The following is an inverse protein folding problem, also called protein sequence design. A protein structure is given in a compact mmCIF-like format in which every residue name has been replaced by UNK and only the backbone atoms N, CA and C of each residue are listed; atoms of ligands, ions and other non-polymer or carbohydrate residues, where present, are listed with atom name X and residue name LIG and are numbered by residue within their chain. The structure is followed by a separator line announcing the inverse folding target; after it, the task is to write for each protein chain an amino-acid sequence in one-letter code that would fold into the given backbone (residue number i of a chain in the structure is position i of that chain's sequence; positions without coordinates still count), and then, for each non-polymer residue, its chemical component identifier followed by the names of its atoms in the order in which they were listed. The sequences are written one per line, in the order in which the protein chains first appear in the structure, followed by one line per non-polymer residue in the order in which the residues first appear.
data_IF_679914619275
#
_entry.id   IF_679914619275
#
_cell.length_a   1.000
_cell.length_b   1.000
_cell.length_c   1.000
_cell.angle_alpha   90.00
_cell.angle_beta   90.00
_cell.angle_gamma   90.00
#
_symmetry.space_group_name_H-M   'P 1'
#
loop_
_entity.id
_entity.type
_entity.pdbx_description
1 polymer ?
#
# COMPACT_ATOMS: atom_id res chain seq x y z
N UNK A 1 -42.17 18.11 -32.79
CA UNK A 1 -41.27 17.00 -32.59
C UNK A 1 -40.33 17.11 -31.69
N UNK A 2 -39.71 16.29 -30.45
CA UNK A 2 -38.62 16.75 -30.27
C UNK A 2 -38.23 15.43 -28.77
N UNK A 3 -37.48 14.11 -30.07
CA UNK A 3 -36.95 12.75 -29.01
C UNK A 3 -36.93 12.89 -27.87
N UNK A 4 -37.81 11.48 -27.41
CA UNK A 4 -37.63 10.90 -26.02
C UNK A 4 -36.52 9.31 -26.66
N UNK A 5 -35.70 9.00 -26.76
CA UNK A 5 -35.17 7.96 -27.28
C UNK A 5 -33.80 7.83 -26.84
N UNK A 6 -32.99 7.67 -25.23
CA UNK A 6 -31.56 7.57 -25.23
C UNK A 6 -31.21 6.63 -23.94
N UNK A 7 -32.24 5.77 -23.50
CA UNK A 7 -31.67 4.84 -22.90
C UNK A 7 -32.39 3.61 -22.84
N UNK A 8 -32.99 2.78 -23.65
CA UNK A 8 -33.50 1.87 -23.74
C UNK A 8 -32.08 0.65 -24.22
N UNK A 9 -31.63 1.20 -24.97
CA UNK A 9 -30.08 0.21 -25.54
C UNK A 9 -29.13 -0.55 -24.13
N UNK A 10 -29.05 0.67 -22.99
CA UNK A 10 -28.53 0.48 -21.93
C UNK A 10 -29.65 -0.74 -21.04
N UNK A 11 -30.85 -0.53 -20.99
CA UNK A 11 -31.42 -2.02 -20.32
C UNK A 11 -31.27 -3.21 -21.45
N UNK A 12 -31.70 -3.03 -22.72
CA UNK A 12 -31.09 -4.44 -23.60
C UNK A 12 -29.81 -4.61 -23.22
N UNK A 13 -28.95 -4.27 -23.26
CA UNK A 13 -27.49 -5.25 -22.54
C UNK A 13 -27.28 -5.28 -21.55
N UNK A 14 -27.90 -4.45 -20.48
CA UNK A 14 -27.85 -5.08 -18.72
C UNK A 14 -28.83 -6.10 -18.98
N UNK A 15 -29.70 -7.18 -20.20
CA UNK A 15 -30.44 -7.99 -20.00
C UNK A 15 -29.57 -8.95 -20.82
N UNK A 16 -28.97 -8.77 -21.64
CA UNK A 16 -27.83 -9.32 -22.25
C UNK A 16 -26.55 -9.88 -21.95
N UNK A 17 -26.64 -9.05 -21.00
CA UNK A 17 -25.13 -9.31 -20.07
C UNK A 17 -25.59 -10.15 -19.07
N UNK A 18 -26.65 -10.29 -18.25
CA UNK A 18 -26.96 -10.57 -17.24
C UNK A 18 -26.80 -12.09 -17.19
N UNK A 19 -26.83 -12.92 -17.69
CA UNK A 19 -26.84 -14.52 -17.76
C UNK A 19 -25.32 -14.85 -17.81
N UNK A 20 -24.48 -14.16 -18.10
CA UNK A 20 -22.82 -14.00 -18.44
C UNK A 20 -22.34 -13.76 -17.07
N UNK A 21 -22.85 -12.68 -16.23
CA UNK A 21 -22.72 -12.56 -15.00
C UNK A 21 -22.85 -13.50 -13.92
N UNK A 22 -24.00 -14.15 -13.91
CA UNK A 22 -24.58 -15.50 -13.28
C UNK A 22 -23.56 -16.57 -13.99
N UNK A 23 -22.95 -16.51 -15.25
CA UNK A 23 -22.46 -17.67 -15.06
C UNK A 23 -20.49 -17.32 -14.55
N UNK A 24 -20.52 -16.06 -14.40
CA UNK A 24 -18.97 -15.92 -13.91
C UNK A 24 -19.50 -16.13 -12.03
N UNK A 25 -20.54 -15.76 -11.81
CA UNK A 25 -20.82 -16.09 -10.25
C UNK A 25 -20.92 -17.47 -9.90
N UNK A 26 -21.57 -18.37 -10.66
CA UNK A 26 -21.39 -19.57 -10.85
C UNK A 26 -19.71 -20.05 -10.33
N UNK A 27 -19.16 -19.06 -11.60
CA UNK A 27 -17.37 -20.05 -11.46
C UNK A 27 -16.95 -19.55 -10.38
N UNK A 28 -16.78 -17.80 -10.22
CA UNK A 28 -16.25 -18.09 -8.97
C UNK A 28 -16.50 -18.86 -7.57
N UNK A 29 -17.73 -18.51 -7.40
CA UNK A 29 -18.53 -19.76 -5.99
C UNK A 29 -17.89 -21.40 -5.90
N UNK A 30 -17.78 -21.97 -7.23
CA UNK A 30 -16.78 -23.22 -7.32
C UNK A 30 -15.14 -23.22 -7.70
N UNK A 31 -14.72 -22.21 -7.76
CA UNK A 31 -13.19 -21.88 -7.08
C UNK A 31 -12.99 -21.98 -5.72
N UNK A 32 -13.88 -20.97 -5.19
CA UNK A 32 -13.74 -20.48 -3.73
C UNK A 32 -14.06 -22.32 -3.05
N UNK A 33 -15.17 -22.52 -3.48
CA UNK A 33 -15.56 -24.15 -3.15
C UNK A 33 -13.96 -24.88 -2.79
N UNK A 34 -13.59 -25.19 -4.50
CA UNK A 34 -12.22 -25.78 -4.72
C UNK A 34 -11.02 -25.75 -3.90
N UNK A 35 -11.19 -23.96 -3.15
CA UNK A 35 -9.76 -23.63 -2.75
C UNK A 35 -10.03 -23.67 -1.21
N UNK A 36 -11.31 -23.55 -0.58
CA UNK A 36 -11.52 -23.36 0.78
C UNK A 36 -12.26 -24.64 1.31
N UNK A 37 -13.06 -25.98 0.62
CA UNK A 37 -13.47 -26.90 1.22
C UNK A 37 -14.97 -26.71 1.96
N UNK A 38 -15.36 -25.15 2.02
CA UNK A 38 -16.29 -25.10 2.77
C UNK A 38 -17.61 -25.17 1.69
N UNK A 39 -18.74 -26.26 2.24
CA UNK A 39 -20.28 -26.08 1.52
C UNK A 39 -20.94 -25.54 1.33
N UNK A 40 -20.60 -24.27 2.57
CA UNK A 40 -21.77 -22.93 2.41
C UNK A 40 -21.43 -21.96 0.89
N UNK A 41 -20.25 -22.30 0.12
CA UNK A 41 -19.64 -21.59 -1.48
C UNK A 41 -20.78 -22.46 -2.36
N UNK A 42 -21.43 -23.58 -2.16
CA UNK A 42 -22.02 -24.35 -3.04
C UNK A 42 -23.54 -24.33 -2.96
N UNK A 43 -23.97 -23.24 -1.53
CA UNK A 43 -25.52 -23.34 -1.53
C UNK A 43 -25.78 -22.08 -2.67
N UNK A 44 -24.72 -21.05 -2.91
CA UNK A 44 -25.08 -19.74 -3.47
C UNK A 44 -25.64 -20.07 -5.51
N UNK A 45 -24.76 -21.40 -5.91
CA UNK A 45 -24.78 -21.81 -6.79
C UNK A 45 -26.29 -22.27 -7.13
N UNK A 46 -27.10 -22.93 -6.77
CA UNK A 46 -28.14 -23.00 -7.03
C UNK A 46 -29.35 -21.88 -7.33
N UNK A 47 -29.39 -20.83 -6.69
CA UNK A 47 -29.96 -19.65 -6.74
C UNK A 47 -29.57 -19.39 -8.26
N UNK A 48 -28.06 -18.67 -8.27
CA UNK A 48 -27.65 -18.45 -9.14
C UNK A 48 -27.82 -19.24 -10.75
N UNK A 49 -28.00 -20.44 -10.74
CA UNK A 49 -28.03 -21.57 -12.00
C UNK A 49 -29.77 -21.31 -12.42
N UNK A 50 -30.61 -21.24 -11.44
CA UNK A 50 -32.56 -21.19 -11.10
C UNK A 50 -32.44 -19.55 -12.21
N UNK A 51 -31.70 -18.68 -11.64
CA UNK A 51 -32.15 -17.38 -12.14
C UNK A 51 -31.53 -17.49 -13.94
N UNK A 52 -30.27 -18.12 -14.02
CA UNK A 52 -29.95 -17.44 -15.18
C UNK A 52 -30.48 -19.00 -16.54
N UNK A 53 -31.43 -19.61 -15.91
CA UNK A 53 -32.41 -20.24 -16.75
C UNK A 53 -33.37 -19.44 -16.89
N UNK A 54 -34.19 -18.77 -16.53
CA UNK A 54 -35.05 -18.17 -16.75
C UNK A 54 -35.03 -17.05 -17.94
N UNK A 55 -34.06 -16.22 -17.89
CA UNK A 55 -33.48 -15.36 -18.96
C UNK A 55 -33.19 -16.20 -20.13
N UNK A 56 -33.45 -17.31 -20.67
CA UNK A 56 -33.93 -18.10 -21.74
C UNK A 56 -35.40 -18.43 -22.45
N UNK A 57 -36.85 -18.48 -21.23
CA UNK A 57 -37.63 -18.71 -21.99
C UNK A 57 -38.31 -17.53 -22.17
N UNK A 58 -38.07 -16.23 -22.00
CA UNK A 58 -38.34 -14.85 -22.57
C UNK A 58 -38.34 -14.60 -23.93
N UNK A 59 -37.05 -15.48 -24.50
CA UNK A 59 -37.07 -14.86 -25.93
C UNK A 59 -37.33 -16.15 -27.05
N UNK A 60 -37.95 -17.35 -26.69
CA UNK A 60 -37.94 -18.19 -27.64
C UNK A 60 -39.85 -17.56 -28.57
N UNK A 61 -40.47 -16.84 -27.39
CA UNK A 61 -41.87 -16.59 -28.11
C UNK A 61 -41.73 -15.43 -28.91
N UNK A 62 -40.19 -14.53 -29.35
CA UNK A 62 -40.68 -13.28 -29.63
C UNK A 62 -39.86 -13.05 -31.19
N UNK A 63 -39.54 -14.74 -32.30
CA UNK A 63 -39.34 -15.02 -33.24
C UNK A 63 -40.15 -16.05 -33.79
N UNK A 64 -41.58 -15.83 -33.86
CA UNK A 64 -42.69 -16.40 -34.76
C UNK A 64 -43.65 -15.22 -35.15
N UNK A 65 -43.80 -14.57 -36.65
CA UNK A 65 -44.98 -14.31 -36.98
C UNK A 65 -45.67 -15.48 -37.68
N UNK A 66 -46.68 -15.58 -37.53
CA UNK A 66 -47.48 -14.58 -38.73
C UNK A 66 -48.89 -13.77 -38.72
N UNK A 67 -49.42 -13.04 -39.40
CA UNK A 67 -50.98 -13.31 -39.33
C UNK A 67 -51.94 -12.83 -38.73
N UNK A 68 -52.70 -11.52 -38.89
CA UNK A 68 -54.01 -11.50 -38.87
C UNK A 68 -54.86 -12.15 -38.43
N UNK A 69 -56.06 -11.48 -37.11
CA UNK A 69 -57.47 -11.42 -37.18
C UNK A 69 -58.06 -11.56 -36.03
N UNK A 70 -58.66 -10.86 -35.74
CA UNK A 70 -60.09 -10.30 -34.56
C UNK A 70 -60.30 -11.36 -33.03
N UNK A 71 -60.80 -10.35 -32.16
CA UNK A 71 -62.19 -10.50 -31.73
C UNK A 71 -61.89 -12.31 -30.36
N UNK A 72 -61.44 -11.91 -29.08
CA UNK A 72 -63.37 -12.15 -28.53
C UNK A 72 -62.42 -11.70 -26.93
N UNK A 73 -63.03 -10.51 -26.16
CA UNK A 73 -63.59 -10.04 -25.15
C UNK A 73 -63.31 -11.04 -23.59
N UNK A 74 -63.85 -10.23 -22.74
CA UNK A 74 -64.52 -10.30 -21.44
C UNK A 74 -63.09 -10.50 -20.61
N UNK A 75 -62.73 -9.80 -18.79
CA UNK A 75 -63.97 -9.35 -17.99
C UNK A 75 -63.02 -9.08 -17.22
N UNK A 76 -63.07 -7.81 -16.51
CA UNK A 76 -63.74 -6.93 -15.51
C UNK A 76 -63.27 -7.65 -14.28
N UNK A 77 -62.93 -6.99 -12.89
CA UNK A 77 -63.64 -5.62 -12.62
C UNK A 77 -62.13 -5.33 -11.23
N UNK A 78 -62.38 -3.88 -11.39
CA UNK A 78 -61.90 -3.12 -10.38
C UNK A 78 -62.68 -3.24 -8.90
N UNK A 79 -62.10 -3.05 -7.15
CA UNK A 79 -62.43 -2.41 -6.48
C UNK A 79 -61.87 -0.92 -5.94
N UNK A 80 -62.68 -0.01 -6.00
CA UNK A 80 -61.69 1.51 -5.33
C UNK A 80 -62.69 1.60 -3.85
N UNK A 81 -62.01 2.59 -3.48
CA UNK A 81 -62.26 3.63 -2.41
C UNK A 81 -62.76 3.44 -0.55
N UNK A 82 -61.96 4.16 0.30
CA UNK A 82 -61.89 6.03 0.14
C UNK A 82 -62.33 6.39 1.35
N UNK A 83 -61.34 7.50 1.97
CA UNK A 83 -61.47 8.35 3.24
C UNK A 83 -62.16 7.89 4.83
N UNK A 84 -61.19 8.78 5.46
CA UNK A 84 -60.42 10.06 5.65
C UNK A 84 -61.10 10.79 7.11
N UNK A 85 -60.11 11.31 7.34
CA UNK A 85 -60.18 12.59 8.32
C UNK A 85 -60.21 12.51 10.43
N UNK A 86 -59.22 12.93 10.84
CA UNK A 86 -59.32 14.18 12.05
C UNK A 86 -59.76 14.28 13.29
N UNK A 87 -58.81 14.56 14.45
CA UNK A 87 -58.60 15.70 14.72
C UNK A 87 -58.30 15.65 16.65
N UNK A 88 -57.41 16.13 16.95
CA UNK A 88 -57.40 17.28 18.45
C UNK A 88 -56.10 16.91 19.62
N UNK A 89 -55.93 17.76 20.19
CA UNK A 89 -54.85 17.77 21.52
C UNK A 89 -55.39 18.05 22.68
N UNK A 90 -53.89 18.70 23.83
CA UNK A 90 -54.16 19.06 24.83
C UNK A 90 -54.22 17.96 26.50
N UNK A 91 -53.89 18.71 27.06
CA UNK A 91 -52.25 19.65 27.79
C UNK A 91 -52.02 18.97 28.98
N UNK A 92 -50.44 19.65 29.79
CA UNK A 92 -50.91 19.74 31.07
C UNK A 92 -49.47 18.93 32.13
N UNK A 93 -49.00 19.83 32.72
CA UNK A 93 -47.83 19.53 33.47
C UNK A 93 -48.13 19.75 35.09
N UNK A 94 -46.88 19.92 36.15
CA UNK A 94 -46.30 20.66 36.92
C UNK A 94 -44.76 19.83 37.33
N UNK A 95 -44.25 20.92 37.57
CA UNK A 95 -42.66 20.74 38.31
C UNK A 95 -42.71 20.84 40.18
N UNK A 96 -41.93 20.43 40.87
CA UNK A 96 -41.67 21.31 41.89
C UNK A 96 -39.89 20.98 42.31
N UNK A 97 -39.21 22.01 42.12
CA UNK A 97 -37.91 21.84 43.43
C UNK A 97 -37.97 22.05 44.36
N UNK A 98 -37.07 21.71 45.73
CA UNK A 98 -36.77 22.61 46.47
C UNK A 98 -35.19 21.81 47.25
N UNK A 99 -34.27 22.87 47.29
CA UNK A 99 -32.91 22.60 47.95
C UNK A 99 -32.76 21.90 49.56
N UNK A 100 -31.35 22.03 49.57
CA UNK A 100 -30.61 22.68 50.14
C UNK A 100 -29.56 21.79 51.89
N UNK A 101 -27.95 21.65 51.36
CA UNK A 101 -27.15 22.10 52.60
C UNK A 101 -26.61 20.91 53.06
N UNK A 102 -25.02 20.96 52.68
CA UNK A 102 -24.16 20.90 53.46
C UNK A 102 -23.78 20.01 54.52
N UNK A 103 -22.94 19.08 54.29
CA UNK A 103 -21.66 19.55 56.07
C UNK A 103 -20.34 18.06 55.47
N UNK A 104 -19.46 18.89 55.07
CA UNK A 104 -18.53 18.93 55.72
C UNK A 104 -17.19 17.58 56.38
N UNK A 105 -15.91 17.30 55.25
CA UNK A 105 -14.61 16.77 56.10
C UNK A 105 -14.03 15.63 55.87
N UNK A 106 -12.77 15.23 55.45
CA UNK A 106 -12.19 14.47 54.76
C UNK A 106 -11.63 13.57 54.99
N UNK A 107 -11.00 12.68 54.33
CA UNK A 107 -10.08 11.67 54.15
C UNK A 107 -8.88 12.22 53.20
N UNK A 108 -7.58 11.98 53.58
CA UNK A 108 -6.56 12.26 52.78
C UNK A 108 -5.58 11.50 52.39
N UNK A 109 -5.77 11.30 51.10
CA UNK A 109 -4.25 10.66 50.36
C UNK A 109 -3.94 11.60 48.97
N UNK A 110 -2.87 11.72 49.35
CA UNK A 110 -1.47 12.13 49.03
C UNK A 110 -1.55 10.67 47.43
N UNK A 111 -1.74 10.80 46.30
CA UNK A 111 -1.32 10.14 45.47
C UNK A 111 -0.91 10.99 44.81
N UNK A 112 0.77 11.38 44.66
CA UNK A 112 1.78 11.80 44.00
C UNK A 112 1.08 11.84 42.40
N UNK A 113 1.07 13.48 42.05
CA UNK A 113 1.16 13.70 40.35
C UNK A 113 2.46 13.32 40.14
N UNK A 114 2.57 12.54 39.80
CA UNK A 114 3.46 11.90 38.59
C UNK A 114 3.54 12.86 37.45
N UNK A 115 4.57 13.92 37.71
CA UNK A 115 4.39 15.04 36.21
C UNK A 115 5.08 14.40 35.37
N UNK A 116 4.13 13.30 34.33
CA UNK A 116 4.98 12.94 33.03
C UNK A 116 5.65 14.67 32.62
N UNK A 117 6.69 14.24 32.51
CA UNK A 117 7.69 15.25 31.57
C UNK A 117 7.26 15.17 30.38
N UNK A 118 6.76 16.74 30.53
CA UNK A 118 6.44 17.45 28.89
C UNK A 118 7.88 17.36 28.31
N UNK A 119 8.25 16.39 27.44
CA UNK A 119 8.65 16.34 26.28
C UNK A 119 8.80 17.37 25.52
N UNK A 120 10.06 18.47 25.38
CA UNK A 120 10.14 19.72 24.76
C UNK A 120 10.35 19.15 23.07
N UNK A 121 9.02 19.03 22.52
CA UNK A 121 8.64 19.00 21.55
C UNK A 121 9.90 19.35 20.65
N UNK A 122 10.61 18.97 19.41
CA UNK A 122 12.08 19.23 18.91
C UNK A 122 11.63 20.67 17.62
N UNK A 123 12.05 21.36 17.66
CA UNK A 123 11.83 22.67 16.54
C UNK A 123 12.60 21.70 14.87
N UNK A 124 11.86 22.26 13.98
CA UNK A 124 12.43 21.64 12.50
C UNK A 124 14.22 22.13 11.93
N UNK A 125 14.56 23.15 13.22
CA UNK A 125 16.43 23.06 13.37
C UNK A 125 16.80 21.79 13.89
N UNK A 126 16.05 21.80 15.44
CA UNK A 126 16.71 20.36 16.11
C UNK A 126 16.47 19.28 15.45
N UNK A 127 15.64 19.10 14.46
CA UNK A 127 15.02 17.96 13.81
C UNK A 127 16.43 17.89 12.52
N UNK A 128 16.54 18.92 12.04
CA UNK A 128 17.51 19.13 10.91
C UNK A 128 19.31 18.76 11.35
N UNK A 129 18.92 19.26 12.48
CA UNK A 129 20.73 18.99 13.24
C UNK A 129 20.87 17.40 13.78
N UNK A 130 19.97 16.47 14.01
CA UNK A 130 20.14 14.83 13.92
C UNK A 130 20.06 14.63 12.92
N UNK A 131 19.10 15.07 11.89
CA UNK A 131 19.30 14.40 10.82
C UNK A 131 20.65 14.62 9.69
N UNK A 132 21.32 16.13 10.20
CA UNK A 132 22.85 16.23 10.03
C UNK A 132 23.97 15.02 10.72
N UNK A 133 23.49 14.98 11.53
CA UNK A 133 24.40 14.39 12.72
C UNK A 133 24.12 12.52 12.17
N UNK A 134 23.64 11.92 11.86
CA UNK A 134 23.09 10.84 11.89
C UNK A 134 23.64 10.38 10.22
N UNK A 135 23.25 11.09 9.20
CA UNK A 135 23.76 11.23 7.85
C UNK A 135 25.16 11.07 7.75
N UNK A 136 26.15 12.30 8.67
CA UNK A 136 27.25 12.70 8.36
C UNK A 136 27.87 11.26 8.88
N UNK A 137 27.74 10.88 10.28
CA UNK A 137 28.04 9.55 10.58
C UNK A 137 27.41 8.40 10.05
N UNK A 138 27.33 8.64 8.78
CA UNK A 138 26.15 7.15 7.92
C UNK A 138 25.68 5.87 8.81
N UNK A 139 24.52 6.66 9.56
CA UNK A 139 24.24 6.05 10.80
C UNK A 139 22.78 5.72 10.29
N UNK A 140 22.20 4.25 10.42
CA UNK A 140 20.79 4.13 10.33
C UNK A 140 19.77 4.99 11.66
N UNK A 141 20.61 5.86 12.92
CA UNK A 141 20.11 6.71 13.52
C UNK A 141 20.00 5.29 15.35
N UNK A 142 18.45 5.95 15.89
CA UNK A 142 18.15 4.91 17.13
C UNK A 142 17.70 3.36 17.24
N UNK A 143 17.23 3.72 16.12
CA UNK A 143 16.18 2.24 15.59
C UNK A 143 17.01 1.48 15.15
N UNK A 144 17.99 1.67 14.83
CA UNK A 144 18.98 0.97 13.35
C UNK A 144 18.20 0.63 12.24
N UNK A 145 16.83 1.51 12.44
CA UNK A 145 16.03 0.96 11.27
C UNK A 145 15.63 2.29 10.40
N UNK A 146 16.25 3.36 10.60
CA UNK A 146 16.45 4.38 9.57
C UNK A 146 15.07 5.63 10.03
N UNK A 147 14.48 5.83 11.19
CA UNK A 147 13.80 6.41 11.49
C UNK A 147 13.26 6.87 13.34
N UNK A 148 12.95 7.83 13.91
CA UNK A 148 12.42 7.78 15.35
C UNK A 148 11.20 8.42 15.20
N UNK A 149 10.64 8.07 16.08
CA UNK A 149 9.16 9.12 16.91
C UNK A 149 9.28 9.75 17.64
N UNK A 150 8.51 11.34 17.35
CA UNK A 150 9.27 12.56 17.80
C UNK A 150 7.92 13.09 18.64
N UNK A 151 7.10 12.54 18.80
CA UNK A 151 5.67 12.80 19.61
C UNK A 151 4.80 12.86 18.68
N UNK A 152 3.63 13.07 19.00
CA UNK A 152 2.18 13.99 18.05
C UNK A 152 2.78 14.50 16.90
N UNK A 153 1.99 14.74 15.79
CA UNK A 153 1.48 15.53 14.75
C UNK A 153 1.43 16.78 14.79
N UNK A 154 2.75 17.53 14.04
CA UNK A 154 2.36 18.79 13.62
C UNK A 154 2.23 19.36 12.19
N UNK A 155 1.12 18.88 11.82
CA UNK A 155 0.19 19.05 10.67
C UNK A 155 -0.36 20.63 10.52
N UNK A 156 0.15 21.08 8.98
CA UNK A 156 -0.14 22.44 8.27
C UNK A 156 -0.93 22.72 7.47
N UNK A 157 -1.60 23.20 6.55
CA UNK A 157 -1.96 24.52 5.32
C UNK A 157 -2.87 22.58 4.57
N UNK A 158 -3.35 21.91 5.80
CA UNK A 158 -4.49 21.03 4.89
C UNK A 158 -6.32 21.44 4.83
N UNK A 159 -6.10 22.74 5.68
CA UNK A 159 -7.65 23.34 5.88
C UNK A 159 -8.45 23.42 4.56
N UNK A 160 -7.89 23.86 3.24
CA UNK A 160 -8.71 23.51 2.39
C UNK A 160 -8.48 22.12 1.18
N UNK A 161 -7.93 21.04 2.23
CA UNK A 161 -7.75 19.80 1.37
C UNK A 161 -8.88 19.40 1.63
N UNK A 162 -9.75 18.66 0.81
CA UNK A 162 -10.72 17.62 1.01
C UNK A 162 -10.35 16.23 1.33
N UNK A 163 -11.63 15.28 1.63
CA UNK A 163 -11.16 13.54 1.99
C UNK A 163 -10.71 13.67 0.54
N UNK A 164 -9.94 12.34 0.33
CA UNK A 164 -9.46 12.07 -1.23
C UNK A 164 -8.64 13.10 -1.87
N UNK A 165 -8.21 13.88 -1.49
CA UNK A 165 -8.09 15.48 -2.46
C UNK A 165 -6.26 15.35 -1.65
N UNK A 166 -5.36 15.79 -2.80
CA UNK A 166 -3.32 15.66 -2.12
C UNK A 166 -3.38 16.75 -3.12
N UNK A 167 -1.87 17.31 -2.60
CA UNK A 167 -1.27 18.57 -2.71
C UNK A 167 0.19 17.97 -3.01
N UNK A 168 1.35 18.36 -3.87
CA UNK A 168 2.16 18.44 -4.01
C UNK A 168 3.05 19.59 -4.71
N UNK A 169 3.97 20.07 -3.82
CA UNK A 169 4.52 21.29 -4.19
C UNK A 169 6.49 21.06 -4.56
N UNK A 170 6.51 21.77 -5.14
CA UNK A 170 8.49 22.24 -4.90
C UNK A 170 8.37 23.33 -3.95
N UNK A 171 9.70 23.19 -3.81
CA UNK A 171 10.01 24.42 -2.53
C UNK A 171 10.48 25.47 -3.53
N UNK A 172 11.15 26.88 -3.10
CA UNK A 172 11.31 27.89 -3.55
C UNK A 172 12.75 27.31 -4.50
N UNK A 173 13.86 26.29 -4.42
CA UNK A 173 14.58 25.88 -5.23
C UNK A 173 14.08 24.79 -5.96
N UNK A 174 12.62 24.54 -6.03
CA UNK A 174 12.30 23.92 -7.51
C UNK A 174 12.79 22.09 -6.90
N UNK A 175 13.25 22.08 -5.69
CA UNK A 175 12.97 20.63 -5.46
C UNK A 175 12.00 20.34 -4.68
N UNK A 176 11.51 18.47 -4.45
CA UNK A 176 10.52 18.05 -3.60
C UNK A 176 10.36 18.72 -2.34
N UNK A 177 9.01 19.77 -2.07
CA UNK A 177 8.46 20.34 -0.88
C UNK A 177 7.99 19.23 -0.30
N UNK A 178 6.93 20.07 0.78
CA UNK A 178 5.80 19.36 1.24
C UNK A 178 4.84 18.78 0.37
N UNK A 179 4.69 17.68 0.79
CA UNK A 179 3.52 16.38 -0.04
C UNK A 179 2.28 16.86 1.39
N UNK A 180 0.95 16.89 0.98
CA UNK A 180 -0.60 16.66 1.78
C UNK A 180 -0.93 15.87 1.02
N UNK A 181 -2.21 15.13 1.74
CA UNK A 181 -3.13 14.47 1.62
C UNK A 181 -4.05 13.92 2.60
N UNK A 182 -5.71 13.97 2.52
CA UNK A 182 -6.36 13.64 3.35
C UNK A 182 -6.71 12.46 2.69
N UNK A 183 -6.50 11.43 3.41
CA UNK A 183 -6.37 9.98 3.01
C UNK A 183 -7.68 9.17 3.07
N UNK A 184 -8.42 8.52 2.73
CA UNK A 184 -9.90 7.89 2.71
C UNK A 184 -9.16 6.25 2.55
N UNK A 185 -10.15 5.94 3.30
CA UNK A 185 -9.98 3.92 3.39
C UNK A 185 -10.34 3.52 2.05
N UNK A 186 -10.79 4.03 1.02
CA UNK A 186 -11.25 3.65 -0.07
C UNK A 186 -9.88 3.58 -0.86
N UNK A 187 -9.31 4.68 -1.06
CA UNK A 187 -7.91 4.99 -1.64
C UNK A 187 -6.82 3.95 -1.49
N UNK A 188 -7.12 3.60 -0.02
CA UNK A 188 -5.75 2.62 0.54
C UNK A 188 -6.53 1.30 0.21
N UNK A 189 -7.56 1.04 -0.19
CA UNK A 189 -8.40 -0.19 -0.42
C UNK A 189 -8.13 -0.34 -1.88
N UNK A 190 -8.28 0.63 -2.66
CA UNK A 190 -8.38 0.78 -4.32
C UNK A 190 -6.73 0.53 -4.64
N UNK A 191 -6.20 0.93 -4.01
CA UNK A 191 -4.54 0.75 -3.93
C UNK A 191 -4.31 -1.15 -3.87
N UNK A 192 -5.10 -1.74 -3.54
CA UNK A 192 -4.57 -3.07 -3.23
C UNK A 192 -4.47 -3.82 -4.36
N UNK A 193 -3.72 -4.99 -4.57
CA UNK A 193 -3.06 -5.99 -5.17
C UNK A 193 -2.18 -5.34 -6.06
N UNK A 194 -2.26 -4.81 -6.51
CA UNK A 194 -1.47 -4.29 -7.92
C UNK A 194 -1.16 -2.65 -7.26
N UNK A 195 0.48 -2.79 -8.35
CA UNK A 195 0.87 -0.94 -8.37
C UNK A 195 -0.27 -0.43 -9.39
N UNK A 196 0.01 1.05 -8.97
CA UNK A 196 -1.21 2.08 -9.38
C UNK A 196 -0.80 2.38 -10.79
N UNK A 197 0.81 2.41 -10.84
CA UNK A 197 1.59 3.68 -11.60
C UNK A 197 3.04 3.42 -11.95
N UNK A 198 3.99 4.21 -12.78
CA UNK A 198 5.27 4.16 -12.89
C UNK A 198 5.93 5.38 -11.92
N UNK A 199 7.45 5.16 -11.13
CA UNK A 199 7.71 6.34 -10.38
C UNK A 199 8.27 7.33 -10.92
N UNK A 200 7.78 8.73 -10.80
CA UNK A 200 8.89 9.40 -11.63
C UNK A 200 10.17 10.19 -10.89
N UNK A 201 11.39 10.79 -12.03
CA UNK A 201 12.11 10.75 -11.23
C UNK A 201 11.92 12.16 -10.29
N UNK A 202 12.98 12.28 -9.16
CA UNK A 202 12.21 13.77 -8.28
C UNK A 202 13.24 14.37 -9.15
N UNK A 203 13.26 15.87 -8.78
CA UNK A 203 13.63 17.23 -9.71
C UNK A 203 15.43 16.85 -9.30
N UNK A 204 16.02 16.19 -8.10
CA UNK A 204 17.05 15.71 -7.66
C UNK A 204 17.76 14.41 -8.20
N UNK A 205 17.20 13.60 -9.46
CA UNK A 205 17.17 12.32 -9.26
C UNK A 205 19.23 12.21 -9.97
N UNK A 206 19.77 11.11 -9.48
CA UNK A 206 21.18 11.30 -10.15
C UNK A 206 21.09 10.72 -11.08
N UNK A 207 22.32 11.65 -11.89
CA UNK A 207 22.73 10.67 -13.73
C UNK A 207 23.40 9.39 -13.14
N UNK A 208 24.00 8.54 -12.17
CA UNK A 208 24.26 8.06 -11.93
C UNK A 208 23.99 6.90 -10.46
N UNK A 209 23.16 5.75 -10.93
CA UNK A 209 22.76 5.12 -9.23
C UNK A 209 23.43 4.21 -9.20
N UNK A 210 24.53 3.62 -8.49
CA UNK A 210 25.06 2.30 -8.20
C UNK A 210 24.82 1.44 -7.50
N UNK A 211 25.11 0.60 -7.97
CA UNK A 211 24.57 -0.95 -6.93
C UNK A 211 25.89 -0.57 -5.83
N UNK A 212 25.08 -0.83 -4.42
CA UNK A 212 26.00 -1.00 -3.58
C UNK A 212 25.45 -2.37 -2.43
N UNK A 213 26.79 -2.47 -1.80
CA UNK A 213 26.47 -3.31 -0.63
C UNK A 213 26.70 -2.06 0.71
N UNK A 214 25.10 -2.21 1.43
CA UNK A 214 25.54 -2.33 2.95
C UNK A 214 25.18 -3.15 3.86
N UNK A 215 26.14 -3.55 4.89
CA UNK A 215 25.41 -4.26 5.93
C UNK A 215 25.10 -3.55 6.92
N UNK A 216 23.60 -4.20 7.42
CA UNK A 216 23.19 -3.27 8.40
C UNK A 216 23.16 -4.03 9.80
N UNK A 217 23.86 -3.27 10.35
CA UNK A 217 23.95 -3.28 11.94
C UNK A 217 22.69 -4.29 13.02
N UNK A 218 21.54 -3.53 12.23
CA UNK A 218 20.48 -4.18 13.26
C UNK A 218 20.46 -5.59 12.89
N UNK A 219 20.10 -6.09 11.91
CA UNK A 219 20.34 -7.62 10.89
C UNK A 219 21.42 -8.72 10.56
N UNK A 220 22.78 -7.81 10.85
CA UNK A 220 23.71 -8.02 10.78
C UNK A 220 23.97 -8.80 9.20
N UNK A 221 22.98 -8.47 8.22
CA UNK A 221 22.98 -9.05 6.86
C UNK A 221 23.16 -7.67 5.76
N UNK A 222 23.57 -8.38 4.67
CA UNK A 222 23.93 -7.02 3.55
C UNK A 222 22.86 -7.16 2.83
N UNK A 223 22.12 -6.04 2.57
CA UNK A 223 21.60 -5.66 1.12
C UNK A 223 22.70 -5.16 -0.08
N UNK A 224 22.42 -5.92 -1.36
CA UNK A 224 22.74 -5.95 -2.97
C UNK A 224 22.12 -5.35 -3.76
N UNK A 225 21.97 -3.80 -4.21
CA UNK A 225 21.46 -2.83 -4.96
C UNK A 225 21.55 -2.22 -5.25
N UNK A 226 20.81 -0.90 -5.93
CA UNK A 226 20.73 0.08 -5.96
C UNK A 226 20.99 0.87 -5.00
N UNK A 227 21.78 2.02 -4.68
CA UNK A 227 21.46 3.05 -3.51
C UNK A 227 20.40 3.84 -3.60
N UNK A 228 19.84 4.02 -4.52
CA UNK A 228 18.63 5.00 -4.42
C UNK A 228 16.94 4.73 -4.77
N UNK A 229 16.35 5.00 -4.32
CA UNK A 229 14.86 4.60 -4.75
C UNK A 229 14.17 5.67 -5.11
N UNK A 230 13.32 5.86 -5.51
CA UNK A 230 12.08 7.07 -6.36
C UNK A 230 11.21 6.70 -5.07
N UNK A 231 11.59 7.42 -3.73
CA UNK A 231 10.94 7.25 -2.87
C UNK A 231 9.92 8.22 -2.48
N UNK A 232 8.21 7.83 -1.98
CA UNK A 232 7.27 8.45 -2.28
C UNK A 232 7.10 9.45 -0.58
N UNK A 233 6.65 10.53 -0.79
CA UNK A 233 6.53 11.55 0.31
C UNK A 233 5.04 10.57 0.50
N UNK A 234 3.85 10.51 -0.12
CA UNK A 234 3.27 9.97 0.18
C UNK A 234 3.01 8.78 -0.73
N UNK A 235 2.51 7.08 0.10
CA UNK A 235 2.65 5.90 -0.89
C UNK A 235 1.64 5.85 -1.63
N UNK A 236 1.84 5.47 -2.75
CA UNK A 236 0.86 3.94 -3.66
C UNK A 236 -0.12 3.37 -3.00
N UNK A 237 0.59 2.67 -1.89
CA UNK A 237 -0.55 1.59 -0.98
C UNK A 237 -1.37 2.78 -0.03
N UNK A 238 -1.51 3.83 -0.15
CA UNK A 238 -2.00 5.43 0.52
C UNK A 238 -2.90 5.62 -0.53
N UNK A 239 -2.26 6.39 -1.88
CA UNK A 239 -2.95 7.51 -2.47
C UNK A 239 -3.43 6.79 -3.98
N UNK A 240 -2.78 5.44 -4.13
CA UNK A 240 -2.59 4.81 -5.34
C UNK A 240 -2.57 5.66 -6.68
N UNK A 241 -3.05 5.47 -7.47
CA UNK A 241 -2.38 6.28 -9.08
C UNK A 241 -2.86 7.95 -8.83
N UNK A 242 -2.69 8.63 -7.62
CA UNK A 242 -2.87 9.81 -7.03
C UNK A 242 -1.00 9.84 -7.20
N UNK A 243 -0.69 8.99 -6.18
CA UNK A 243 0.44 8.94 -6.24
C UNK A 243 1.59 9.28 -6.79
N UNK A 244 1.76 9.25 -8.37
CA UNK A 244 2.30 9.30 -9.36
C UNK A 244 2.07 10.75 -10.68
N UNK A 245 1.09 11.35 -9.62
CA UNK A 245 0.75 12.21 -10.61
C UNK A 245 1.46 13.75 -10.61
N UNK A 246 2.67 13.36 -10.09
CA UNK A 246 3.78 14.97 -9.82
C UNK A 246 4.95 13.98 -9.64
N UNK A 247 6.36 14.47 -9.90
CA UNK A 247 7.60 14.41 -9.34
C UNK A 247 8.05 15.02 -8.33
N UNK A 248 7.03 16.14 -7.42
CA UNK A 248 7.27 16.38 -6.01
C UNK A 248 6.62 15.48 -4.77
N UNK A 249 5.95 14.56 -5.97
CA UNK A 249 5.66 13.71 -4.81
C UNK A 249 6.82 12.47 -4.17
N UNK A 250 8.21 12.69 -4.82
CA UNK A 250 9.21 11.90 -5.04
C UNK A 250 10.70 12.65 -4.25
N UNK A 251 11.30 12.33 -3.76
CA UNK A 251 12.43 12.44 -3.50
C UNK A 251 13.71 11.50 -3.75
N UNK A 252 14.67 12.00 -4.01
CA UNK A 252 15.83 10.40 -3.81
C UNK A 252 16.14 10.14 -2.43
N UNK A 253 15.76 9.13 -2.09
CA UNK A 253 16.10 8.68 -1.11
C UNK A 253 16.71 7.50 -1.40
N UNK A 254 17.52 7.13 -0.18
CA UNK A 254 18.28 5.47 -0.52
C UNK A 254 16.98 4.46 -0.04
N UNK A 255 17.77 3.62 -0.36
CA UNK A 255 17.17 2.20 -0.30
C UNK A 255 16.34 1.81 1.27
N UNK A 256 17.78 2.39 1.97
CA UNK A 256 17.59 1.97 3.60
C UNK A 256 16.23 2.85 4.02
N UNK A 257 16.20 4.64 3.47
CA UNK A 257 15.58 5.83 3.29
C UNK A 257 14.12 4.87 3.76
N UNK A 258 13.83 4.18 2.11
CA UNK A 258 12.69 4.34 1.70
C UNK A 258 12.33 2.69 3.04
N UNK A 259 12.85 1.58 3.28
CA UNK A 259 12.24 0.41 3.61
C UNK A 259 12.92 -0.18 4.98
N UNK A 260 14.02 0.53 5.50
CA UNK A 260 14.70 0.66 6.68
C UNK A 260 15.73 -0.78 6.08
N UNK A 261 16.32 -1.20 7.23
CA UNK A 261 17.37 -2.18 7.56
C UNK A 261 16.35 -3.53 7.04
N UNK A 262 15.12 -3.80 7.82
CA UNK A 262 14.92 -5.05 7.69
C UNK A 262 13.16 -4.96 6.97
N UNK A 263 13.38 -3.79 5.74
CA UNK A 263 11.93 -3.77 5.09
C UNK A 263 10.79 -2.87 6.01
N UNK A 264 10.96 -3.18 7.44
CA UNK A 264 9.88 -2.21 8.21
C UNK A 264 10.34 -0.86 8.73
N UNK A 265 11.16 -0.07 8.07
CA UNK A 265 11.78 0.91 8.89
C UNK A 265 11.67 2.38 7.87
N UNK A 266 12.37 3.43 7.92
CA UNK A 266 12.45 4.22 6.97
C UNK A 266 10.97 4.75 6.57
N UNK A 267 10.60 4.87 5.47
CA UNK A 267 9.26 5.83 5.47
C UNK A 267 8.24 4.71 5.85
N UNK A 268 8.43 3.12 5.30
CA UNK A 268 7.30 2.06 5.50
C UNK A 268 7.20 2.01 6.54
N UNK A 269 7.87 2.26 7.92
CA UNK A 269 7.54 3.00 9.31
C UNK A 269 5.63 3.73 9.76
N UNK A 270 6.10 4.55 8.68
CA UNK A 270 5.00 5.58 8.52
C UNK A 270 3.97 5.32 7.72
N UNK A 271 4.00 4.61 6.63
CA UNK A 271 3.06 3.91 6.25
C UNK A 271 2.38 3.06 6.57
N UNK A 272 2.65 1.87 7.35
CA UNK A 272 2.27 1.16 8.11
C UNK A 272 1.53 1.21 9.25
N UNK A 273 1.82 2.77 9.77
CA UNK A 273 0.98 2.93 10.78
C UNK A 273 -0.23 3.46 10.14
N UNK A 274 -0.80 3.88 9.08
CA UNK A 274 -1.57 4.15 8.23
C UNK A 274 -2.54 3.61 7.65
N UNK A 275 -1.48 2.01 7.16
CA UNK A 275 -2.23 0.99 6.09
C UNK A 275 -2.81 0.52 7.98
N UNK A 276 -2.24 0.08 8.96
CA UNK A 276 -2.53 -0.40 9.93
C UNK A 276 -3.99 0.13 10.96
N UNK A 277 -4.42 1.57 11.02
CA UNK A 277 -5.03 1.56 11.11
C UNK A 277 -6.24 1.53 10.51
N UNK A 278 -6.23 1.78 9.21
CA UNK A 278 -7.54 0.98 8.12
C UNK A 278 -7.73 -0.01 8.00
N UNK A 279 -6.45 -1.40 7.96
CA UNK A 279 -6.90 -2.52 8.61
C UNK A 279 -7.45 -2.76 10.14
N UNK A 280 -7.54 -2.22 11.10
CA UNK A 280 -8.18 -2.44 11.95
C UNK A 280 -9.58 -1.46 12.17
N UNK A 281 -9.65 -0.69 10.89
CA UNK A 281 -10.76 -0.57 11.26
C UNK A 281 -11.37 -0.44 9.35
N UNK A 282 -11.90 -1.61 9.06
CA UNK A 282 -12.67 -1.77 7.62
C UNK A 282 -13.26 -0.71 7.51
N UNK A 283 -13.80 -0.08 6.29
CA UNK A 283 -14.93 0.46 5.60
C UNK A 283 -15.13 2.03 6.65
N UNK A 284 -14.28 2.27 7.46
CA UNK A 284 -14.28 3.29 8.05
C UNK A 284 -14.48 4.73 7.36
N UNK A 285 -15.52 5.80 7.91
CA UNK A 285 -15.36 7.37 6.97
C UNK A 285 -14.42 7.83 7.87
N UNK A 286 -13.51 7.29 8.51
CA UNK A 286 -12.50 8.52 9.59
C UNK A 286 -11.48 8.82 8.38
N UNK A 287 -10.63 9.83 8.16
CA UNK A 287 -9.96 10.27 6.99
C UNK A 287 -8.34 9.63 8.39
N UNK A 288 -7.37 10.31 7.25
CA UNK A 288 -6.09 10.33 8.00
C UNK A 288 -5.63 11.65 7.06
N UNK A 289 -5.52 13.11 8.11
CA UNK A 289 -4.18 13.82 7.82
C UNK A 289 -3.22 13.37 7.74
N UNK A 290 -1.99 13.23 6.12
CA UNK A 290 -0.77 12.58 6.22
C UNK A 290 -0.20 14.03 5.42
N UNK A 291 1.10 14.60 5.86
CA UNK A 291 1.62 15.14 5.84
C UNK A 291 3.54 14.75 5.80
N UNK A 292 4.21 14.96 4.44
CA UNK A 292 5.36 14.49 4.36
C UNK A 292 6.42 15.73 4.10
N UNK A 293 7.36 16.02 4.98
CA UNK A 293 8.04 17.21 4.98
C UNK A 293 9.73 16.83 4.52
N UNK A 294 10.49 16.58 3.21
CA UNK A 294 11.55 16.51 2.97
C UNK A 294 12.52 17.86 3.63
N UNK A 295 13.35 17.62 4.18
CA UNK A 295 14.23 18.30 5.27
C UNK A 295 16.07 18.29 4.21
N UNK A 296 16.33 19.51 4.16
CA UNK A 296 17.20 19.57 3.74
C UNK A 296 18.15 20.52 4.35
N UNK A 297 19.91 20.50 4.33
CA UNK A 297 20.22 21.11 4.40
C UNK A 297 20.88 22.29 3.80
N UNK A 298 20.30 23.76 3.97
CA UNK A 298 20.65 24.78 3.00
C UNK A 298 20.44 24.51 1.64
N UNK A 299 21.22 24.41 0.43
CA UNK A 299 21.35 24.68 -0.88
C UNK A 299 21.25 23.04 -1.26
N UNK A 300 21.02 21.73 -0.71
CA UNK A 300 21.37 20.33 -0.79
C UNK A 300 20.59 20.03 -1.96
N UNK A 301 20.40 19.12 -3.20
CA UNK A 301 19.41 18.92 -3.88
C UNK A 301 18.19 17.49 -3.25
N UNK A 302 19.54 16.74 -2.32
CA UNK A 302 19.18 15.64 -1.68
C UNK A 302 18.43 15.54 -0.31
N UNK A 303 17.44 15.33 0.32
CA UNK A 303 17.16 15.60 1.93
C UNK A 303 17.69 14.62 2.66
N UNK A 304 18.30 15.39 3.58
CA UNK A 304 18.79 14.81 5.19
C UNK A 304 17.90 13.65 5.38
N UNK A 305 16.57 13.66 5.79
CA UNK A 305 15.17 12.66 6.02
C UNK A 305 14.06 13.81 5.49
N UNK A 306 13.19 12.99 6.26
CA UNK A 306 11.70 13.77 6.29
C UNK A 306 11.49 13.48 7.11
N UNK A 307 10.22 14.40 7.56
CA UNK A 307 9.16 14.49 8.55
C UNK A 307 8.02 14.43 8.25
N UNK A 308 7.72 12.87 9.06
CA UNK A 308 6.10 12.22 8.37
C UNK A 308 5.25 12.70 9.69
N UNK A 309 4.57 13.35 9.30
CA UNK A 309 3.13 13.52 10.23
C UNK A 309 1.54 12.95 9.91
N UNK A 310 1.13 12.14 10.72
CA UNK A 310 0.12 11.51 10.44
C UNK A 310 -0.98 11.89 11.72
N UNK A 311 -1.96 12.21 11.38
CA UNK A 311 -3.26 12.31 12.10
C UNK A 311 -4.64 11.75 11.85
N UNK A 312 -5.16 10.55 12.35
CA UNK A 312 -6.75 10.12 12.30
C UNK A 312 -7.78 11.20 13.07
N UNK A 313 -8.59 11.22 11.68
CA UNK A 313 -10.02 12.49 12.43
C UNK A 313 -10.27 12.18 13.66
N UNK A 314 -10.54 10.40 13.96
CA UNK A 314 -10.62 10.02 14.79
C UNK A 314 -10.07 10.41 16.40
N UNK A 315 -8.60 11.11 15.83
CA UNK A 315 -7.44 11.10 17.05
C UNK A 315 -7.17 9.88 17.61
N UNK A 316 -7.04 8.37 17.31
CA UNK A 316 -6.53 7.17 17.60
C UNK A 316 -5.30 7.07 17.54
N UNK A 317 -4.88 7.53 16.12
CA UNK A 317 -3.57 7.55 15.26
C UNK A 317 -3.33 9.68 15.57
N UNK A 318 -2.14 9.77 15.94
CA UNK A 318 -1.60 10.99 16.14
C UNK A 318 0.00 11.12 16.21
N UNK A 319 1.08 10.92 15.40
CA UNK A 319 2.12 10.80 15.67
C UNK A 319 3.12 11.63 14.40
N UNK A 320 4.05 11.66 14.73
CA UNK A 320 5.34 12.75 13.84
C UNK A 320 5.95 11.48 13.72
N UNK A 321 6.96 11.24 12.89
CA UNK A 321 7.92 10.02 12.89
C UNK A 321 9.15 11.04 12.01
N UNK A 322 10.42 10.84 12.18
CA UNK A 322 11.84 11.21 11.55
C UNK A 322 12.22 10.35 10.50
N UNK A 323 12.18 10.16 9.35
CA UNK A 323 12.72 9.30 8.83
C UNK A 323 14.19 9.85 8.01
N UNK A 324 15.41 8.75 8.34
CA UNK A 324 16.85 9.19 7.76
C UNK A 324 17.09 8.91 6.51
N UNK A 325 17.61 9.97 5.55
CA UNK A 325 18.35 9.38 4.59
C UNK A 325 19.73 9.16 4.48
N UNK A 326 19.42 8.06 4.99
CA UNK A 326 21.02 7.53 5.41
C UNK A 326 21.25 5.87 4.79
N UNK A 327 22.53 5.76 4.28
CA UNK A 327 23.17 4.50 4.26
C UNK A 327 24.30 3.89 5.28
N UNK A 328 23.71 2.70 5.84
CA UNK A 328 25.09 2.44 6.87
C UNK A 328 26.43 2.15 6.12
N UNK A 329 27.62 2.85 6.79
CA UNK A 329 29.10 2.97 6.34
C UNK A 329 29.33 3.85 5.20
N UNK A 330 27.70 3.95 4.43
CA UNK A 330 28.47 4.64 3.11
C UNK A 330 28.09 6.53 3.30
N UNK A 331 29.01 7.22 2.81
CA UNK A 331 29.17 8.18 2.17
C UNK A 331 28.36 9.14 1.32
N UNK A 332 27.52 9.60 0.88
CA UNK A 332 26.46 10.40 0.38
C UNK A 332 26.53 11.77 0.09
N UNK A 333 27.14 12.81 -0.82
CA UNK A 333 27.32 14.08 -1.29
C UNK A 333 26.03 14.30 -1.55
N UNK A 334 25.04 15.32 -0.05
CA UNK A 334 23.67 15.53 -0.44
C UNK A 334 23.80 16.52 -1.42
N UNK A 335 24.85 17.50 -1.78
CA UNK A 335 24.28 18.80 -2.53
C UNK A 335 24.08 18.06 -4.11
N UNK A 336 24.96 16.80 -4.53
CA UNK A 336 24.66 16.14 -5.69
C UNK A 336 23.73 14.78 -6.33
N UNK A 337 23.64 14.15 -4.76
CA UNK A 337 23.57 12.75 -4.91
C UNK A 337 24.06 11.85 -5.30
N UNK A 338 25.74 11.71 -5.60
CA UNK A 338 26.49 11.39 -5.44
C UNK A 338 27.50 10.39 -4.48
N UNK A 339 26.89 9.26 -4.74
CA UNK A 339 28.10 8.72 -3.22
C UNK A 339 29.46 9.41 -3.39
N UNK A 340 30.12 9.21 -2.22
CA UNK A 340 31.32 9.40 -2.23
C UNK A 340 32.29 8.34 -1.95
N UNK A 341 33.19 7.77 -2.97
CA UNK A 341 33.32 6.08 -2.82
C UNK A 341 34.64 5.85 -1.73
N UNK A 342 34.47 5.74 -0.66
CA UNK A 342 35.18 5.25 0.07
C UNK A 342 35.69 3.58 -0.01
N UNK A 343 35.64 3.13 -1.41
CA UNK A 343 35.95 1.40 -0.99
C UNK A 343 34.68 0.73 -1.76
N UNK A 344 34.53 1.14 -2.91
CA UNK A 344 34.11 -0.38 -4.00
C UNK A 344 35.02 -1.28 -4.63
N UNK A 345 34.94 -2.96 -4.03
CA UNK A 345 35.53 -3.41 -4.71
C UNK A 345 34.43 -3.52 -6.03
N UNK A 346 34.41 -3.25 -7.44
CA UNK A 346 33.92 -4.21 -8.47
C UNK A 346 33.63 -5.17 -8.29
N UNK A 347 32.48 -5.74 -8.28
CA UNK A 347 32.01 -7.08 -8.51
C UNK A 347 31.35 -7.27 -10.53
N UNK A 348 32.91 -7.01 -11.32
CA UNK A 348 33.18 -7.49 -12.45
C UNK A 348 31.57 -8.70 -12.99
N UNK A 349 30.37 -8.28 -13.42
CA UNK A 349 29.55 -9.60 -14.31
C UNK A 349 30.36 -8.99 -16.20
N UNK A 350 31.68 -10.10 -16.36
CA UNK A 350 31.70 -10.16 -17.82
C UNK A 350 30.41 -11.00 -18.32
N UNK A 351 29.68 -10.80 -19.28
CA UNK A 351 28.80 -11.60 -20.41
C UNK A 351 30.04 -11.89 -21.44
N UNK A 352 29.97 -13.61 -22.09
CA UNK A 352 31.12 -13.50 -22.78
C UNK A 352 30.80 -12.79 -24.49
N UNK A 353 31.97 -12.35 -25.14
CA UNK A 353 31.47 -11.76 -26.24
C UNK A 353 31.60 -13.05 -27.24
N UNK A 354 30.90 -12.79 -28.37
CA UNK A 354 30.44 -13.48 -29.44
C UNK A 354 31.42 -13.28 -30.47
N UNK A 355 32.56 -14.24 -31.13
CA UNK A 355 32.79 -14.07 -32.55
C UNK A 355 33.30 -14.83 -33.47
N UNK A 356 32.88 -15.57 -34.54
CA UNK A 356 32.99 -16.93 -35.12
C UNK A 356 34.26 -17.17 -35.63
N UNK A 357 34.87 -18.30 -36.10
CA UNK A 357 34.88 -19.04 -37.69
C UNK A 357 35.35 -20.15 -37.40
N UNK A 358 34.58 -21.14 -38.01
CA UNK A 358 34.43 -22.42 -38.15
C UNK A 358 35.58 -23.82 -38.23
N UNK A 359 35.33 -24.32 -37.69
CA UNK A 359 34.70 -26.29 -38.54
C UNK A 359 36.29 -26.54 -38.63
N UNK A 360 36.64 -28.48 -38.18
CA UNK A 360 35.81 -29.25 -37.84
C UNK A 360 36.17 -30.31 -37.17
N UNK A 361 35.36 -30.61 -36.82
CA UNK A 361 35.44 -32.72 -36.48
C UNK A 361 35.63 -33.10 -35.22
N UNK A 362 34.99 -33.96 -34.50
CA UNK A 362 34.96 -35.16 -33.51
C UNK A 362 34.70 -35.24 -31.89
N UNK A 363 34.16 -35.81 -31.23
CA UNK A 363 33.59 -35.91 -29.82
C UNK A 363 34.34 -37.36 -29.90
N UNK A 364 34.21 -37.92 -28.48
CA UNK A 364 33.43 -37.27 -27.95
C UNK A 364 34.11 -37.40 -26.39
N UNK A 365 33.71 -37.04 -25.07
CA UNK A 365 34.18 -36.72 -23.73
C UNK A 365 33.65 -38.22 -23.51
N UNK A 366 35.11 -38.38 -22.21
CA UNK A 366 34.86 -39.03 -20.69
C UNK A 366 35.98 -38.11 -20.12
N UNK A 367 35.46 -37.72 -19.02
CA UNK A 367 36.09 -37.74 -17.67
C UNK A 367 35.66 -36.64 -16.55
N UNK A 368 35.11 -37.09 -15.49
CA UNK A 368 35.01 -37.08 -14.37
C UNK A 368 36.32 -37.19 -13.48
N UNK A 369 36.70 -36.40 -12.51
CA UNK A 369 36.10 -35.91 -11.50
C UNK A 369 37.14 -35.30 -10.62
N UNK A 370 35.92 -34.43 -9.73
CA UNK A 370 36.39 -33.90 -8.44
C UNK A 370 35.55 -33.02 -7.38
N UNK A 371 35.11 -33.56 -6.60
CA UNK A 371 35.08 -32.47 -5.75
C UNK A 371 33.52 -31.81 -5.31
N UNK A 372 32.58 -32.27 -4.28
CA UNK A 372 32.06 -31.77 -2.84
C UNK A 372 30.89 -30.82 -3.07
N UNK A 373 29.88 -31.43 -3.34
CA UNK A 373 28.57 -31.10 -3.30
C UNK A 373 28.06 -30.62 -1.78
N UNK A 374 27.59 -29.30 -1.70
CA UNK A 374 26.61 -28.99 -1.56
C UNK A 374 25.37 -28.82 -1.88
N UNK A 375 24.27 -29.20 -2.06
CA UNK A 375 23.09 -28.80 -2.80
C UNK A 375 22.25 -27.80 -2.54
N UNK A 376 22.52 -26.96 -3.02
CA UNK A 376 21.00 -26.33 -2.88
C UNK A 376 20.82 -26.13 -4.26
N UNK A 377 19.33 -27.38 -4.19
CA UNK A 377 18.11 -27.17 -5.08
C UNK A 377 17.56 -25.84 -5.23
N UNK A 378 18.04 -24.96 -5.96
CA UNK A 378 17.77 -23.66 -6.11
C UNK A 378 16.83 -23.63 -7.18
N UNK A 379 15.59 -24.15 -7.04
CA UNK A 379 14.98 -24.49 -8.42
C UNK A 379 13.68 -23.12 -8.81
N UNK A 380 14.18 -21.88 -8.67
CA UNK A 380 13.54 -20.85 -9.25
C UNK A 380 13.35 -20.60 -10.56
N UNK A 381 12.52 -19.97 -11.15
CA UNK A 381 12.61 -19.33 -12.61
C UNK A 381 12.86 -18.46 -12.50
N UNK A 382 13.86 -17.53 -13.63
CA UNK A 382 13.66 -16.14 -14.01
C UNK A 382 12.74 -16.30 -15.14
N UNK A 383 12.36 -14.53 -15.05
CA UNK A 383 11.05 -14.10 -16.11
C UNK A 383 11.19 -13.01 -15.80
N UNK A 384 11.79 -11.85 -17.23
CA UNK A 384 11.10 -10.55 -17.03
C UNK A 384 12.43 -9.72 -15.63
N UNK A 385 13.22 -10.24 -15.46
CA UNK A 385 14.20 -9.41 -14.16
C UNK A 385 13.57 -10.21 -12.69
N UNK A 386 12.60 -11.18 -12.81
CA UNK A 386 12.25 -11.55 -11.55
C UNK A 386 12.62 -13.21 -11.37
N UNK A 387 13.41 -13.15 -10.29
CA UNK A 387 13.07 -14.94 -9.99
C UNK A 387 11.55 -15.40 -9.11
N UNK A 388 11.08 -16.14 -9.42
CA UNK A 388 9.72 -16.70 -8.95
C UNK A 388 10.23 -17.79 -8.78
N UNK A 389 9.24 -18.15 -7.45
CA UNK A 389 9.82 -19.05 -6.30
C UNK A 389 8.90 -20.50 -7.45
N UNK A 390 9.52 -21.63 -6.91
CA UNK A 390 8.44 -22.41 -7.78
C UNK A 390 7.15 -23.01 -6.88
N UNK A 391 6.57 -24.24 -7.48
CA UNK A 391 5.15 -23.93 -6.60
C UNK A 391 5.38 -24.59 -5.28
N UNK A 392 5.17 -23.95 -4.28
CA UNK A 392 5.24 -24.05 -2.65
C UNK A 392 6.90 -24.23 -2.03
N UNK A 393 7.50 -23.00 -2.81
CA UNK A 393 8.35 -22.09 -2.25
C UNK A 393 7.90 -20.89 -2.15
N UNK A 394 9.49 -20.19 -1.53
CA UNK A 394 9.44 -18.62 -1.24
C UNK A 394 10.58 -18.31 -1.21
N UNK A 395 10.63 -16.81 -1.49
CA UNK A 395 11.56 -15.83 -0.74
C UNK A 395 11.13 -15.16 0.31
N UNK A 396 11.90 -15.62 1.67
CA UNK A 396 11.97 -15.44 2.59
C UNK A 396 12.89 -14.15 2.93
N UNK A 397 12.04 -12.86 3.30
CA UNK A 397 12.69 -11.75 3.80
C UNK A 397 13.01 -12.08 5.15
N UNK A 398 14.20 -11.15 5.84
CA UNK A 398 14.59 -10.53 7.19
C UNK A 398 13.42 -10.15 8.12
N UNK A 399 12.73 -9.17 7.51
CA UNK A 399 11.36 -8.66 8.01
C UNK A 399 10.33 -10.09 9.13
N UNK A 400 10.69 -10.92 8.75
CA UNK A 400 9.68 -11.98 9.17
C UNK A 400 8.63 -11.78 7.98
N UNK A 401 8.49 -11.41 6.86
CA UNK A 401 7.72 -11.73 5.11
C UNK A 401 8.18 -12.77 4.30
N UNK A 402 7.42 -13.60 3.59
CA UNK A 402 8.05 -14.29 2.60
C UNK A 402 6.92 -13.75 1.12
N UNK A 403 7.71 -13.82 0.43
CA UNK A 403 6.73 -13.31 -0.97
C UNK A 403 7.35 -14.31 -2.01
N UNK A 404 6.36 -14.69 -3.25
CA UNK A 404 6.37 -15.42 -4.38
C UNK A 404 7.38 -15.21 -5.34
N UNK A 405 7.95 -13.48 -5.46
CA UNK A 405 8.88 -13.65 -6.58
C UNK A 405 9.39 -11.85 -5.75
N UNK A 406 10.83 -11.98 -6.24
CA UNK A 406 12.15 -11.01 -6.01
C UNK A 406 12.70 -10.94 -7.18
N UNK A 407 13.46 -9.26 -7.41
CA UNK A 407 14.17 -8.78 -8.27
C UNK A 407 15.83 -9.18 -7.87
N UNK A 408 15.71 -9.22 -6.57
CA UNK A 408 17.09 -9.90 -6.38
C UNK A 408 17.06 -11.11 -5.12
N UNK A 409 16.98 -12.36 -5.45
CA UNK A 409 17.02 -13.23 -4.69
C UNK A 409 17.89 -13.36 -3.77
N UNK A 410 19.43 -13.41 -3.71
CA UNK A 410 20.43 -13.11 -3.00
C UNK A 410 20.11 -12.11 -1.36
N UNK A 411 18.56 -11.07 -1.65
CA UNK A 411 18.28 -10.67 -0.22
C UNK A 411 17.48 -11.20 0.11
N UNK A 412 17.42 -12.75 0.28
CA UNK A 412 16.41 -13.44 0.72
C UNK A 412 16.57 -14.98 0.91
N UNK A 413 15.86 -15.51 2.10
CA UNK A 413 16.20 -16.75 1.89
C UNK A 413 15.02 -17.73 1.48
N UNK A 414 15.36 -18.60 0.28
CA UNK A 414 14.55 -19.73 -0.52
C UNK A 414 14.31 -21.23 0.94
N UNK A 415 13.37 -21.03 0.74
CA UNK A 415 12.35 -22.16 1.57
C UNK A 415 11.02 -22.55 1.25
N UNK A 416 10.79 -23.51 1.99
CA UNK A 416 9.31 -24.10 1.86
C UNK A 416 8.13 -23.14 2.09
N UNK A 417 6.92 -22.84 1.30
CA UNK A 417 5.79 -21.89 2.27
C UNK A 417 5.45 -22.36 3.81
N UNK A 418 5.54 -23.78 3.68
CA UNK A 418 5.57 -24.33 5.38
C UNK A 418 6.33 -24.08 5.86
N UNK A 419 7.33 -24.11 5.95
CA UNK A 419 8.98 -23.51 6.82
C UNK A 419 8.28 -22.29 7.25
N UNK A 420 8.98 -21.31 5.91
CA UNK A 420 8.32 -20.09 6.09
C UNK A 420 7.36 -19.81 6.90
N UNK A 421 6.15 -20.14 6.77
CA UNK A 421 4.57 -19.67 7.77
C UNK A 421 5.02 -20.07 9.67
N UNK A 422 6.52 -20.45 9.72
CA UNK A 422 6.29 -20.55 10.99
C UNK A 422 7.25 -19.46 11.51
N UNK A 423 7.70 -19.01 11.05
CA UNK A 423 8.83 -17.97 11.02
C UNK A 423 8.42 -16.86 10.63
N UNK A 424 7.57 -16.60 9.41
CA UNK A 424 7.24 -15.17 8.67
C UNK A 424 5.96 -15.51 8.27
N UNK A 425 5.47 -14.27 8.40
CA UNK A 425 4.13 -13.51 7.55
C UNK A 425 3.99 -13.76 5.48
N UNK A 426 3.15 -13.66 5.30
CA UNK A 426 2.78 -13.67 3.89
C UNK A 426 2.76 -12.48 3.64
N UNK A 427 3.73 -11.69 3.07
CA UNK A 427 3.69 -10.83 2.21
C UNK A 427 2.42 -10.12 1.90
N UNK A 428 1.73 -9.27 2.60
CA UNK A 428 0.73 -8.84 2.38
C UNK A 428 0.45 -7.85 0.34
N UNK A 429 1.64 -7.53 0.18
CA UNK A 429 1.39 -6.40 -0.52
C UNK A 429 3.07 -6.26 -1.41
N UNK A 430 3.20 -6.07 -2.62
CA UNK A 430 4.28 -6.02 -3.31
C UNK A 430 4.85 -4.81 -3.82
N UNK A 431 5.97 -4.67 -3.89
CA UNK A 431 6.96 -3.36 -4.20
C UNK A 431 7.94 -3.83 -5.90
N UNK A 432 8.69 -2.58 -5.78
CA UNK A 432 9.23 -3.02 -7.18
C UNK A 432 10.61 -4.12 -7.02
N UNK A 433 10.83 -4.91 -6.03
CA UNK A 433 11.51 -5.28 -5.73
C UNK A 433 11.04 -7.24 -5.27
N UNK A 434 9.87 -7.02 -4.84
CA UNK A 434 9.56 -8.24 -3.80
C UNK A 434 7.87 -8.64 -4.10
N UNK A 435 7.17 -9.31 -4.37
CA UNK A 435 5.84 -9.45 -4.51
C UNK A 435 5.56 -10.70 -4.02
N UNK A 436 4.61 -10.65 -3.07
CA UNK A 436 2.99 -11.59 -2.79
C UNK A 436 3.02 -12.84 -3.43
#
# INVERSE_FOLDING_TARGET
MKNKSKKWWFWVLAVLLFPFLCLYGIYRLVINYRTTGRKVWLVGVVPLALVSLFGFVVYAGAFSGPNSDNKTETAISSYSSSSSSSSISTSTKPAKSVSKSSSTSPSNSKVAKKVVASSSVASTTDILNKLNEYTNAKSAGPTGNYYWENGSARLSGLDAIKAGEYNFNADDKGRSGVARAVLTYSQYEDSKGSRQGQPLDPPAWPSSNPKIAITFSLTERTYHGYLYNRSHSIADSLLGEGSYTSKYNFTTGTRSQNVGANQNGGMRYAEELAENFWKANPNTSSTIDYQTTPVYNANETIPRGSIVDIKSSDNTLNIEVIVINSAEGLEIDYASGTPISSTTQPVQSEAPKVSSSQAVEQAPVVTEPSSQTVANDNSYTTEGGWSIAAPGMVFVSESNKYYSSVTNPSNYQYMSQAEASNIAQPAQRGNRYARP
#
